data_IF_004217136295
#
_entry.id   IF_004217136295
#
_cell.length_a   1.000
_cell.length_b   1.000
_cell.length_c   1.000
_cell.angle_alpha   90.00
_cell.angle_beta   90.00
_cell.angle_gamma   90.00
#
_symmetry.space_group_name_H-M   'P 1'
#
loop_
_entity.id
_entity.type
_entity.pdbx_description
1 polymer ?
#
# COMPACT_ATOMS: atom_id res chain seq x y z
N UNK A 1 -5.16 -0.19 -6.92
CA UNK A 1 -4.55 1.26 -7.94
C UNK A 1 -3.07 1.38 -7.20
N UNK A 2 -2.24 1.07 -7.66
CA UNK A 2 -0.79 1.39 -7.30
C UNK A 2 -0.26 2.66 -7.00
N UNK A 3 -1.24 3.04 -8.10
CA UNK A 3 -0.27 4.89 -8.65
C UNK A 3 -0.09 5.73 -6.78
N UNK A 4 -1.56 5.57 -6.15
CA UNK A 4 -2.24 6.80 -4.58
C UNK A 4 -0.87 6.00 -3.60
N UNK A 5 -0.99 4.63 -3.73
CA UNK A 5 -0.06 4.08 -2.66
C UNK A 5 1.31 4.53 -2.87
N UNK A 6 1.92 4.77 -4.18
CA UNK A 6 3.15 5.32 -4.78
C UNK A 6 2.98 6.90 -4.05
N UNK A 7 2.47 7.52 -4.30
CA UNK A 7 2.22 9.10 -3.93
C UNK A 7 2.34 9.92 -2.39
N UNK A 8 1.02 8.38 -1.67
CA UNK A 8 1.41 8.96 -0.22
C UNK A 8 2.73 8.48 0.03
N UNK A 9 3.51 7.30 -0.02
CA UNK A 9 4.77 7.12 0.08
C UNK A 9 5.80 7.91 -0.20
N UNK A 10 5.83 8.62 -1.32
CA UNK A 10 6.62 9.88 -1.48
C UNK A 10 6.27 10.87 -0.44
N UNK A 11 5.17 11.37 -0.02
CA UNK A 11 4.52 12.43 1.37
C UNK A 11 5.30 11.78 2.45
N UNK A 12 4.82 10.32 2.97
CA UNK A 12 5.54 10.02 3.93
C UNK A 12 6.70 10.08 4.11
N UNK A 13 7.97 9.66 2.85
CA UNK A 13 9.42 9.34 3.20
C UNK A 13 9.57 10.97 2.70
N UNK A 14 8.96 12.17 2.69
CA UNK A 14 9.41 13.57 2.03
C UNK A 14 9.33 14.26 3.83
N UNK A 15 8.02 14.04 4.62
CA UNK A 15 8.08 13.99 5.75
C UNK A 15 8.60 13.55 6.50
N UNK A 16 9.23 12.34 6.62
CA UNK A 16 9.46 11.43 7.36
C UNK A 16 8.34 11.27 8.99
N UNK A 17 7.68 10.79 7.75
CA UNK A 17 6.12 10.16 8.66
C UNK A 17 5.99 8.57 8.33
N UNK A 18 5.61 8.00 9.52
CA UNK A 18 5.64 6.38 9.00
C UNK A 18 4.47 5.88 8.41
N UNK A 19 4.20 5.03 7.50
CA UNK A 19 3.16 4.36 6.65
C UNK A 19 2.88 2.77 7.04
N UNK A 20 1.51 3.66 7.26
CA UNK A 20 1.03 1.95 8.03
C UNK A 20 0.05 1.68 6.79
N UNK A 21 0.37 0.49 6.25
CA UNK A 21 -0.39 -0.29 5.14
C UNK A 21 -1.08 -1.49 5.95
N UNK A 22 -2.49 -1.52 5.55
CA UNK A 22 -3.92 -2.63 6.29
C UNK A 22 -4.25 -3.63 5.44
N UNK A 23 -3.26 -5.08 5.45
CA UNK A 23 -3.90 -6.09 4.98
C UNK A 23 -5.15 -6.38 5.28
N UNK A 24 -5.96 -6.83 4.11
CA UNK A 24 -5.04 -7.53 2.71
C UNK A 24 -5.30 -6.32 1.53
N UNK A 25 -3.79 -5.89 0.63
CA UNK A 25 -4.13 -5.00 -0.03
C UNK A 25 -4.84 -5.31 -1.46
N UNK A 26 -5.44 -4.68 -1.81
CA UNK A 26 -5.97 -5.20 -3.55
C UNK A 26 -5.35 -5.04 -4.57
N UNK A 27 -3.81 -4.87 -4.29
CA UNK A 27 -2.34 -4.70 -5.32
C UNK A 27 -1.26 -5.59 -4.91
N UNK A 28 -0.55 -5.58 -6.00
CA UNK A 28 0.82 -5.92 -5.20
C UNK A 28 1.94 -4.94 -5.64
N UNK A 29 2.72 -4.97 -4.09
CA UNK A 29 3.97 -4.36 -4.18
C UNK A 29 4.78 -4.53 -4.42
N UNK A 30 5.10 -5.97 -5.18
CA UNK A 30 6.33 -6.32 -5.79
C UNK A 30 6.69 -5.63 -6.87
N UNK A 31 8.38 -5.55 -6.47
CA UNK A 31 9.72 -4.57 -6.64
C UNK A 31 9.45 -4.09 -7.94
N UNK A 32 9.22 -4.89 -9.12
CA UNK A 32 8.94 -4.65 -10.48
C UNK A 32 8.19 -3.29 -10.65
N UNK A 33 7.01 -3.41 -9.86
CA UNK A 33 6.00 -2.47 -10.01
C UNK A 33 6.18 -0.71 -9.46
N UNK A 34 6.89 -0.90 -8.67
CA UNK A 34 7.67 -0.29 -7.87
C UNK A 34 8.83 0.40 -8.20
N UNK A 35 9.72 -0.06 -8.47
CA UNK A 35 11.37 0.39 -9.55
C UNK A 35 10.64 1.18 -10.71
N UNK A 36 9.62 0.69 -11.55
CA UNK A 36 9.45 1.51 -12.63
C UNK A 36 8.94 2.66 -12.47
N UNK A 37 8.14 3.16 -11.31
CA UNK A 37 7.21 4.35 -11.25
C UNK A 37 8.27 5.19 -10.27
N UNK A 38 9.54 5.32 -10.62
CA UNK A 38 11.11 5.92 -10.19
C UNK A 38 10.37 6.46 -8.55
N UNK A 39 10.27 5.28 -8.11
CA UNK A 39 10.47 5.08 -6.95
C UNK A 39 11.84 4.99 -5.89
N UNK A 40 12.65 5.62 -5.99
CA UNK A 40 13.86 5.75 -5.42
C UNK A 40 14.23 5.50 -4.32
N UNK A 41 13.04 6.25 -3.49
CA UNK A 41 12.46 6.68 -1.95
C UNK A 41 12.14 5.15 -1.61
N UNK A 42 11.20 4.52 -2.13
CA UNK A 42 10.44 3.23 -1.22
C UNK A 42 11.46 2.65 -0.35
N UNK A 43 12.89 2.13 -0.58
CA UNK A 43 13.48 1.52 0.49
C UNK A 43 13.81 2.10 1.96
N UNK A 44 13.53 3.90 1.63
CA UNK A 44 13.79 4.77 2.55
C UNK A 44 12.43 4.89 3.35
N UNK A 45 11.08 4.72 2.95
CA UNK A 45 9.57 4.89 3.41
C UNK A 45 10.29 4.20 4.94
N UNK A 46 9.72 4.57 5.86
CA UNK A 46 9.68 3.90 7.36
C UNK A 46 7.86 3.18 6.86
N UNK A 47 7.69 2.02 6.48
CA UNK A 47 6.70 0.96 6.51
C UNK A 47 6.52 0.15 7.81
N UNK A 48 5.25 0.26 7.85
CA UNK A 48 4.93 -1.29 8.58
C UNK A 48 3.01 -1.83 8.18
N UNK A 49 3.43 -3.01 8.60
CA UNK A 49 2.15 -3.83 7.57
C UNK A 49 1.26 -4.07 8.76
N UNK A 50 0.10 -3.37 8.58
CA UNK A 50 -0.77 -4.07 10.24
C UNK A 50 -2.04 -5.21 9.13
N UNK A 51 -2.08 -6.21 9.88
CA UNK A 51 -2.55 -7.34 9.74
C UNK A 51 -3.90 -7.30 10.82
N UNK A 52 -5.21 -6.67 9.93
CA UNK A 52 -6.74 -6.47 10.42
C UNK A 52 -6.81 -8.29 10.44
N UNK A 53 -7.20 -9.06 11.20
CA UNK A 53 -8.00 -10.21 11.32
C UNK A 53 -9.10 -9.95 12.03
N UNK A 54 -10.42 -9.77 10.74
CA UNK A 54 -11.81 -9.84 10.80
C UNK A 54 -12.30 -10.74 9.93
N UNK A 55 -12.61 -12.00 10.70
CA UNK A 55 -13.93 -12.78 10.00
C UNK A 55 -14.72 -12.08 9.52
N UNK A 56 -15.03 -11.33 9.04
CA UNK A 56 -15.68 -10.71 8.69
C UNK A 56 -15.58 -10.19 7.12
N UNK A 57 -14.60 -10.53 7.21
CA UNK A 57 -13.69 -9.77 5.03
C UNK A 57 -14.16 -11.16 4.65
N UNK A 58 -14.11 -12.49 4.65
CA UNK A 58 -14.49 -13.51 4.09
C UNK A 58 -15.42 -13.03 2.93
N UNK A 59 -16.55 -12.97 3.43
CA UNK A 59 -17.83 -12.66 2.50
C UNK A 59 -17.12 -11.25 1.42
N UNK A 60 -16.83 -10.40 1.66
CA UNK A 60 -16.60 -8.83 0.96
C UNK A 60 -15.06 -8.94 0.18
N UNK A 61 -14.45 -10.15 0.31
CA UNK A 61 -13.04 -10.07 -0.25
C UNK A 61 -13.42 -10.17 -2.61
N UNK A 62 -14.43 -10.21 -2.65
CA UNK A 62 -14.66 -9.45 -3.79
C UNK A 62 -15.18 -8.25 -3.90
N UNK A 63 -15.24 -7.16 -3.09
CA UNK A 63 -15.76 -5.60 -2.63
C UNK A 63 -14.38 -5.17 -3.09
N UNK A 64 -13.03 -6.08 -2.65
CA UNK A 64 -12.04 -4.59 -1.99
C UNK A 64 -11.05 -4.71 -3.71
N UNK A 65 -11.95 -5.40 -4.53
CA UNK A 65 -11.26 -4.69 -6.03
C UNK A 65 -12.24 -3.54 -6.38
N UNK A 66 -13.55 -3.06 -5.60
CA UNK A 66 -13.99 -2.37 -5.89
C UNK A 66 -13.78 -0.80 -4.97
N UNK A 67 -12.95 -0.52 -4.08
CA UNK A 67 -12.33 0.50 -3.26
C UNK A 67 -11.08 0.84 -3.82
N UNK A 68 -10.92 0.78 -5.22
CA UNK A 68 -9.93 1.69 -5.81
C UNK A 68 -10.58 2.85 -6.38
N UNK A 69 -10.64 3.74 -5.91
CA UNK A 69 -10.79 5.34 -6.17
C UNK A 69 -9.75 6.11 -6.79
#
# INVERSE_FOLDING_TARGET
MPANTGNIARTATGTNTKLHLIEPLGFDLDDKHVKRAGLDYWDTVDLEFIQIYLPLWKPYKHLMNYFDF
#
